data_IF_504099112637
#
_entry.id   IF_504099112637
#
_cell.length_a   1.000
_cell.length_b   1.000
_cell.length_c   1.000
_cell.angle_alpha   90.00
_cell.angle_beta   90.00
_cell.angle_gamma   90.00
#
_symmetry.space_group_name_H-M   'P 1'
#
loop_
_entity.id
_entity.type
_entity.pdbx_description
1 polymer ?
#
# COMPACT_ATOMS: atom_id res chain seq x y z
N UNK A 1 -9.82 15.76 11.39
CA UNK A 1 -8.90 14.14 12.14
C UNK A 1 -10.03 13.22 11.83
N UNK A 2 -9.14 12.72 10.80
CA UNK A 2 -10.34 11.16 10.99
C UNK A 2 -10.28 10.08 12.03
N UNK A 3 -11.04 9.24 12.15
CA UNK A 3 -10.66 8.05 13.34
C UNK A 3 -11.15 6.74 11.95
N UNK A 4 -10.05 6.03 12.46
CA UNK A 4 -9.87 4.99 11.51
C UNK A 4 -10.48 4.13 12.98
N UNK A 5 -11.12 2.70 12.81
CA UNK A 5 -11.76 2.10 13.11
C UNK A 5 -10.48 0.70 13.39
N UNK A 6 -10.42 -0.02 14.45
CA UNK A 6 -9.55 -1.05 14.66
C UNK A 6 -9.52 -2.20 14.20
N UNK A 7 -8.69 -2.56 13.58
CA UNK A 7 -8.45 -4.54 12.84
C UNK A 7 -9.17 -4.14 11.81
N UNK A 8 -9.19 -2.98 11.11
CA UNK A 8 -10.05 -2.57 9.77
C UNK A 8 -8.57 -2.23 8.66
N UNK A 9 -9.33 -2.79 7.27
CA UNK A 9 -8.48 -2.20 6.26
C UNK A 9 -8.95 -0.98 5.17
N UNK A 10 -8.46 0.05 5.01
CA UNK A 10 -8.59 1.05 4.13
C UNK A 10 -7.84 0.78 2.94
N UNK A 11 -8.59 1.69 1.57
CA UNK A 11 -7.88 1.96 0.49
C UNK A 11 -7.47 3.25 0.84
N UNK A 12 -5.78 3.86 0.66
CA UNK A 12 -5.61 5.23 0.48
C UNK A 12 -5.37 5.75 -0.54
N UNK A 13 -5.85 7.01 -1.48
CA UNK A 13 -5.08 7.61 -2.10
C UNK A 13 -4.21 8.99 -1.63
N UNK A 14 -3.84 9.62 -2.48
CA UNK A 14 -2.46 10.37 -2.07
C UNK A 14 -2.72 11.17 -3.74
N UNK A 15 -2.77 12.47 -3.45
CA UNK A 15 -2.25 13.12 -4.54
C UNK A 15 -0.58 13.45 -4.89
N UNK A 16 -0.76 12.92 -6.60
CA UNK A 16 0.80 13.42 -6.72
C UNK A 16 0.89 14.71 -7.30
N UNK A 17 0.30 14.17 -8.76
CA UNK A 17 -0.40 15.61 -9.77
C UNK A 17 -1.64 16.00 -9.91
N UNK A 18 -1.99 16.84 -10.74
CA UNK A 18 -2.69 17.38 -10.99
C UNK A 18 -4.01 15.79 -11.54
N UNK A 19 -3.29 15.08 -12.31
CA UNK A 19 -4.07 13.57 -12.54
C UNK A 19 -3.63 12.59 -12.30
N UNK A 20 -2.14 12.34 -10.96
CA UNK A 20 -2.13 11.16 -10.61
C UNK A 20 -2.35 10.92 -9.09
N UNK A 21 -2.16 9.86 -8.85
CA UNK A 21 -2.74 9.20 -7.50
C UNK A 21 -1.53 8.14 -7.16
N UNK A 22 -1.43 8.19 -6.07
CA UNK A 22 -0.39 6.90 -5.41
C UNK A 22 -1.95 6.26 -4.60
N UNK A 23 -1.73 4.84 -4.67
CA UNK A 23 -2.99 4.18 -4.09
C UNK A 23 -1.91 3.46 -3.18
N UNK A 24 -2.47 3.37 -1.75
CA UNK A 24 -1.95 2.05 -0.69
C UNK A 24 -3.03 1.75 0.48
N UNK A 25 -2.46 0.66 0.70
CA UNK A 25 -3.61 -0.27 1.76
C UNK A 25 -3.08 0.73 3.47
N UNK A 26 -3.75 1.17 4.16
CA UNK A 26 -3.87 1.39 5.38
C UNK A 26 -4.64 0.46 6.11
N UNK A 27 -3.80 -0.89 7.32
CA UNK A 27 -3.91 -1.54 7.95
C UNK A 27 -3.87 -0.90 9.15
N UNK A 28 -4.87 -1.40 10.42
CA UNK A 28 -5.20 -0.93 11.44
C UNK A 28 -4.93 -1.76 12.68
N UNK A 29 -4.49 -1.98 13.51
CA UNK A 29 -4.18 -2.87 14.66
C UNK A 29 -5.50 -2.86 15.41
N UNK A 30 -5.16 -3.45 16.61
CA UNK A 30 -6.16 -3.87 17.47
C UNK A 30 -6.51 -2.90 18.21
N UNK A 31 -5.55 -1.74 18.28
CA UNK A 31 -5.59 -0.49 19.17
C UNK A 31 -5.36 0.86 18.47
N UNK A 32 -6.19 2.01 18.63
CA UNK A 32 -6.40 2.98 17.70
C UNK A 32 -5.22 3.92 17.14
N UNK A 33 -4.15 3.16 18.04
CA UNK A 33 -2.54 3.80 17.53
C UNK A 33 -2.02 3.22 16.69
N UNK A 34 -2.33 2.43 16.08
CA UNK A 34 -1.61 1.20 15.28
C UNK A 34 -1.79 1.26 13.52
N UNK A 35 -1.51 1.86 12.88
CA UNK A 35 -2.10 2.00 11.66
C UNK A 35 -0.92 2.17 10.33
N UNK A 36 -0.40 0.87 9.90
CA UNK A 36 0.92 1.04 9.05
C UNK A 36 -0.07 0.77 7.53
N UNK A 37 0.44 1.62 6.71
CA UNK A 37 0.74 1.80 5.45
C UNK A 37 1.22 0.88 4.78
N UNK A 38 1.10 -0.09 3.69
CA UNK A 38 1.55 -1.00 3.22
C UNK A 38 1.68 -0.09 1.46
N UNK A 39 2.26 -0.34 0.65
CA UNK A 39 2.24 0.23 -1.03
C UNK A 39 3.28 -0.06 -2.24
N UNK A 40 2.93 -0.29 -2.85
CA UNK A 40 4.30 -0.45 -3.97
C UNK A 40 4.58 1.12 -4.36
N UNK A 41 6.16 1.38 -4.29
CA UNK A 41 6.01 2.61 -4.14
C UNK A 41 7.50 2.57 -4.78
N UNK A 42 8.46 4.20 -5.80
CA UNK A 42 9.52 4.21 -5.98
C UNK A 42 10.72 4.37 -4.71
N UNK A 43 11.83 3.30 -5.04
CA UNK A 43 12.51 3.05 -4.07
C UNK A 43 14.18 4.03 -4.02
N UNK A 44 14.91 4.25 -3.59
CA UNK A 44 15.53 5.03 -3.84
C UNK A 44 17.19 4.55 -4.43
N UNK A 45 17.22 5.68 -5.49
CA UNK A 45 18.20 4.90 -6.23
C UNK A 45 19.88 5.03 -5.60
N UNK A 46 19.77 3.81 -5.40
CA UNK A 46 20.87 2.97 -4.59
C UNK A 46 21.90 2.21 -5.53
N UNK A 47 22.99 2.36 -5.66
CA UNK A 47 23.94 2.25 -6.74
C UNK A 47 23.71 0.36 -6.95
N UNK A 48 22.74 -0.22 -5.94
CA UNK A 48 23.19 -1.56 -5.93
C UNK A 48 21.83 -2.19 -5.93
N UNK A 49 20.79 -1.20 -5.94
CA UNK A 49 19.22 -1.39 -5.88
C UNK A 49 18.64 -1.37 -7.95
N UNK A 50 18.85 -3.10 -8.07
CA UNK A 50 18.18 -2.89 -9.89
C UNK A 50 16.73 -2.79 -10.10
N UNK A 51 15.91 -2.53 -9.18
CA UNK A 51 14.69 -1.59 -9.20
C UNK A 51 13.92 -0.60 -9.01
N UNK A 52 13.13 0.13 -9.70
CA UNK A 52 12.77 1.60 -8.89
C UNK A 52 11.80 1.54 -8.43
N UNK A 53 10.91 0.22 -8.59
CA UNK A 53 9.76 0.36 -7.07
C UNK A 53 9.78 -1.20 -7.02
N UNK A 54 9.57 -0.76 -5.48
CA UNK A 54 9.00 -1.91 -4.62
C UNK A 54 7.93 -2.20 -3.68
N UNK A 55 7.33 -2.94 -2.91
CA UNK A 55 6.22 -3.23 -1.90
C UNK A 55 7.81 -2.28 -0.65
N UNK A 56 7.03 -1.87 -0.01
CA UNK A 56 7.37 -1.24 1.27
C UNK A 56 6.04 -1.23 2.35
N UNK A 57 6.71 -0.95 3.51
CA UNK A 57 5.85 -0.61 5.05
C UNK A 57 5.67 0.89 6.00
N UNK A 58 4.94 1.30 5.95
CA UNK A 58 5.42 2.65 7.16
C UNK A 58 3.96 2.59 8.57
N UNK A 59 4.70 2.77 9.81
CA UNK A 59 3.75 3.11 10.68
C UNK A 59 3.60 4.51 9.76
N UNK A 60 1.93 4.91 10.56
CA UNK A 60 1.24 6.05 9.96
C UNK A 60 1.13 6.58 11.31
N UNK A 61 2.18 7.32 11.63
CA UNK A 61 2.37 9.11 13.00
C UNK A 61 0.71 9.44 13.04
N UNK A 62 0.36 9.92 14.39
CA UNK A 62 -0.64 10.87 14.10
C UNK A 62 -0.62 11.81 14.66
N UNK A 63 0.66 12.61 14.42
CA UNK A 63 1.47 13.80 13.75
C UNK A 63 2.03 14.05 12.48
N UNK A 64 1.82 13.11 11.48
CA UNK A 64 2.32 13.56 10.47
C UNK A 64 2.14 14.52 9.32
N UNK A 65 2.77 15.32 9.48
CA UNK A 65 2.72 16.68 8.85
C UNK A 65 3.49 16.42 7.46
N UNK A 66 2.98 15.32 6.66
CA UNK A 66 3.57 14.84 5.03
C UNK A 66 2.67 16.39 4.55
N UNK A 67 3.53 16.96 3.98
CA UNK A 67 2.55 17.76 2.82
C UNK A 67 1.94 16.94 1.68
N UNK A 68 1.45 15.64 1.63
CA UNK A 68 0.77 15.13 0.88
C UNK A 68 -0.72 15.16 1.57
N UNK A 69 -1.38 15.69 0.87
CA UNK A 69 -2.45 15.36 1.38
C UNK A 69 -3.48 13.78 0.79
N UNK A 70 -4.32 13.03 1.66
CA UNK A 70 -5.09 12.10 1.70
C UNK A 70 -5.96 12.54 1.22
N UNK A 71 -6.42 11.95 0.20
CA UNK A 71 -7.68 12.88 -0.76
C UNK A 71 -8.97 11.47 -0.20
N UNK A 72 -8.31 10.71 0.14
CA UNK A 72 -9.45 9.62 0.71
C UNK A 72 -9.30 8.58 1.37
N UNK A 73 -10.32 7.95 2.41
CA UNK A 73 -10.07 6.70 3.04
C UNK A 73 -11.11 5.89 2.67
N UNK A 74 -11.13 4.74 1.86
CA UNK A 74 -12.35 4.03 1.63
C UNK A 74 -12.37 2.44 2.26
N UNK A 75 -13.08 2.72 3.55
CA UNK A 75 -12.90 0.84 4.33
C UNK A 75 -13.68 0.11 3.73
N UNK A 76 -12.68 -1.15 3.57
CA UNK A 76 -13.26 -2.10 2.91
C UNK A 76 -14.24 -3.30 4.04
N UNK A 77 -15.33 -3.28 3.31
CA UNK A 77 -16.49 -4.05 4.08
C UNK A 77 -16.30 -5.40 3.89
N UNK A 78 -16.09 -5.94 5.35
CA UNK A 78 -16.34 -7.71 5.44
C UNK A 78 -14.69 -8.06 5.43
N UNK A 79 -14.03 -7.13 5.81
CA UNK A 79 -12.20 -7.33 6.12
C UNK A 79 -12.37 -8.10 7.26
N UNK A 80 -11.95 -9.23 7.31
CA UNK A 80 -11.38 -10.25 8.32
C UNK A 80 -9.91 -10.01 8.13
N UNK A 81 -9.14 -9.40 9.37
CA UNK A 81 -8.00 -9.27 9.61
C UNK A 81 -7.01 -10.54 9.60
N UNK A 82 -6.25 -11.13 8.49
CA UNK A 82 -5.70 -12.58 8.84
C UNK A 82 -4.17 -12.00 9.14
N UNK A 83 -3.54 -13.40 9.81
CA UNK A 83 -2.66 -13.56 10.74
C UNK A 83 -1.25 -12.30 9.87
N UNK A 84 -0.86 -11.64 10.91
CA UNK A 84 0.39 -10.92 10.41
C UNK A 84 1.34 -11.92 9.28
N UNK A 85 1.58 -12.84 9.21
CA UNK A 85 2.34 -13.75 8.55
C UNK A 85 1.90 -13.56 6.81
N UNK A 86 0.27 -14.35 7.22
CA UNK A 86 -0.06 -14.29 5.71
C UNK A 86 -0.09 -13.28 5.53
N UNK A 87 -0.72 -11.73 5.78
CA UNK A 87 -0.48 -10.81 5.41
C UNK A 87 0.69 -10.03 4.92
N UNK A 88 1.80 -10.97 5.77
CA UNK A 88 3.13 -10.00 4.98
C UNK A 88 3.43 -10.72 3.79
N UNK A 89 3.46 -12.25 3.59
CA UNK A 89 3.92 -12.85 2.57
C UNK A 89 2.49 -12.57 1.14
N UNK A 90 1.42 -11.70 0.94
CA UNK A 90 0.60 -11.38 0.17
C UNK A 90 1.62 -10.20 -0.30
N UNK A 91 1.23 -9.17 0.61
CA UNK A 91 2.11 -8.11 0.23
C UNK A 91 3.21 -7.87 -0.49
N UNK A 92 4.70 -8.92 0.18
CA UNK A 92 5.94 -9.33 -0.33
C UNK A 92 5.32 -9.68 -1.62
N UNK A 93 5.19 -10.75 -2.16
CA UNK A 93 4.70 -11.65 -3.10
C UNK A 93 3.66 -11.36 -3.88
N UNK A 94 3.05 -10.05 -4.17
CA UNK A 94 2.06 -9.25 -5.25
C UNK A 94 2.37 -9.54 -6.47
N UNK A 95 4.56 -8.99 -6.38
CA UNK A 95 4.65 -8.85 -7.76
C UNK A 95 5.92 -9.56 -7.77
N UNK A 96 6.22 -10.46 -8.24
CA UNK A 96 7.34 -11.25 -7.91
C UNK A 96 8.62 -10.43 -8.42
N UNK A 97 8.25 -9.66 -9.72
CA UNK A 97 9.41 -9.46 -9.68
C UNK A 97 9.15 -7.43 -10.33
N UNK A 98 10.38 -6.60 -10.28
CA UNK A 98 10.39 -5.42 -10.97
C UNK A 98 10.93 -4.36 -11.75
N UNK A 99 11.26 -3.61 -12.69
CA UNK A 99 12.01 -3.08 -13.64
C UNK A 99 12.88 -2.09 -12.95
N UNK A 100 13.81 -2.04 -13.74
CA UNK A 100 14.92 -1.06 -14.08
C UNK A 100 14.47 0.70 -13.46
N UNK A 101 13.18 0.75 -14.06
CA UNK A 101 12.66 2.26 -14.59
C UNK A 101 10.77 2.00 -14.15
N UNK A 102 10.18 3.30 -14.17
CA UNK A 102 9.24 3.38 -13.52
C UNK A 102 8.11 2.77 -15.08
N UNK A 103 8.96 3.36 -16.32
CA UNK A 103 8.42 3.60 -17.41
C UNK A 103 7.92 1.77 -17.67
N UNK A 104 8.49 1.47 -17.57
CA UNK A 104 8.75 -0.15 -17.96
C UNK A 104 7.99 -1.12 -16.57
N UNK A 105 7.87 -0.63 -15.54
CA UNK A 105 7.07 -1.52 -14.78
C UNK A 105 5.68 -0.84 -15.38
N UNK A 106 5.33 0.35 -15.46
CA UNK A 106 4.00 0.63 -16.61
C UNK A 106 3.94 -0.05 -17.65
N UNK A 107 4.80 -0.48 -18.47
CA UNK A 107 4.36 -1.17 -19.43
C UNK A 107 4.43 -2.41 -19.45
N UNK A 108 4.66 -3.36 -18.38
CA UNK A 108 4.12 -4.75 -17.63
C UNK A 108 3.24 -4.47 -16.80
N UNK A 109 2.23 -3.17 -16.48
CA UNK A 109 1.21 -3.16 -15.71
C UNK A 109 1.24 -2.54 -14.17
N UNK A 110 2.42 -3.07 -13.71
CA UNK A 110 3.11 -3.12 -12.61
C UNK A 110 2.93 -1.36 -11.98
N UNK A 111 2.11 -1.23 -10.96
CA UNK A 111 1.47 0.27 -10.67
C UNK A 111 1.42 -0.03 -9.18
N UNK A 112 1.08 1.20 -8.73
CA UNK A 112 0.54 1.01 -6.68
C UNK A 112 -0.72 0.52 -7.49
N UNK A 113 -1.39 0.90 -7.99
CA UNK A 113 -2.89 0.62 -7.80
C UNK A 113 -3.29 -0.80 -8.24
N UNK A 114 -2.50 -1.16 -9.22
CA UNK A 114 -2.69 -2.63 -9.61
C UNK A 114 -1.68 -3.19 -8.03
N UNK A 115 -0.83 -3.14 -7.45
CA UNK A 115 -0.64 -3.67 -6.32
C UNK A 115 -1.71 -3.94 -5.32
N UNK A 116 -2.46 -2.57 -5.31
CA UNK A 116 -3.17 -3.11 -4.43
C UNK A 116 -4.78 -3.79 -4.53
N UNK A 117 -4.67 -3.48 -6.39
CA UNK A 117 -6.01 -4.58 -6.42
C UNK A 117 -5.84 -6.02 -6.29
N UNK A 118 -4.43 -6.04 -7.09
CA UNK A 118 -4.15 -7.68 -6.59
C UNK A 118 -4.20 -8.42 -5.30
N UNK A 119 -3.55 -7.42 -3.96
CA UNK A 119 -3.78 -7.71 -2.59
C UNK A 119 -4.54 -8.20 -2.67
N UNK A 120 -5.64 -7.26 -2.78
CA UNK A 120 -7.15 -7.46 -2.37
C UNK A 120 -7.72 -8.79 -3.16
N UNK A 121 -7.29 -8.99 -4.37
CA UNK A 121 -7.95 -10.39 -4.79
C UNK A 121 -7.15 -11.65 -4.30
N UNK A 122 -6.22 -11.57 -3.92
CA UNK A 122 -5.45 -12.49 -3.15
C UNK A 122 -6.19 -12.78 -1.66
N UNK A 123 -6.24 -12.06 -0.76
CA UNK A 123 -6.95 -11.74 0.25
C UNK A 123 -8.40 -12.65 -0.05
N UNK A 124 -9.17 -12.48 -0.87
CA UNK A 124 -10.71 -12.50 -1.46
C UNK A 124 -10.47 -14.10 -1.31
N UNK A 125 -9.06 -14.41 -2.28
CA UNK A 125 -9.23 -15.96 -2.10
C UNK A 125 -8.74 -16.89 -1.35
N UNK A 126 -7.59 -16.62 -0.28
CA UNK A 126 -7.65 -17.02 0.92
C UNK A 126 -8.26 -17.28 2.01
N UNK A 127 -9.04 -15.91 2.06
CA UNK A 127 -9.76 -15.77 3.32
C UNK A 127 -11.22 -16.51 3.37
#
# INVERSE_FOLDING_TARGET
>A
SILLEPDSLYITTTQLSEAKYHWSLCRTGSSCNEAVRHHWHEKPHLPNHPVAEGYGFQRIQPRSLTGRVVLGYFKLSGYTPPSSTVWAEICETTFETSYPTVQLNRVHGITCRTWVLKVLSTLCERG
#
